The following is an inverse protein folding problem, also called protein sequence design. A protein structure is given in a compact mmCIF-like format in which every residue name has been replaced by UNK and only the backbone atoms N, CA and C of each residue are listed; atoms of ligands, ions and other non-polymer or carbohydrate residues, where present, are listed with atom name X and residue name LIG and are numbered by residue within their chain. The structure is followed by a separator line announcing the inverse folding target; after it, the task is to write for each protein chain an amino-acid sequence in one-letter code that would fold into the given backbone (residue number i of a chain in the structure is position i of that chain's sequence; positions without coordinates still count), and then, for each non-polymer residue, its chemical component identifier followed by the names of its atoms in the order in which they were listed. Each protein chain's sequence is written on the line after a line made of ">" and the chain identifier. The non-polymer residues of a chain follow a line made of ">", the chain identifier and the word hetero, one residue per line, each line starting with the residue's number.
data_IF_663367342149
#
_entry.id   IF_663367342149
#
_cell.length_a   1.000
_cell.length_b   1.000
_cell.length_c   1.000
_cell.angle_alpha   90.00
_cell.angle_beta   90.00
_cell.angle_gamma   90.00
#
_symmetry.space_group_name_H-M   'P 1'
#
loop_
_entity.id
_entity.type
_entity.pdbx_description
1 polymer ?
#
# COMPACT_ATOMS: atom_id res chain seq x y z
N UNK A 1 -9.44 -12.76 -28.05
CA UNK A 1 -8.03 -13.15 -27.65
C UNK A 1 -7.20 -11.99 -27.29
N UNK A 2 -6.48 -11.18 -28.23
CA UNK A 2 -5.97 -10.26 -28.22
C UNK A 2 -6.80 -9.44 -26.74
N UNK A 3 -7.80 -9.01 -27.05
CA UNK A 3 -8.41 -7.85 -26.05
C UNK A 3 -8.60 -8.69 -24.65
N UNK A 4 -8.66 -9.90 -24.48
CA UNK A 4 -8.96 -10.86 -23.22
C UNK A 4 -7.32 -10.65 -22.56
N UNK A 5 -6.28 -10.56 -23.63
CA UNK A 5 -5.05 -10.33 -22.87
C UNK A 5 -4.53 -8.91 -22.33
N UNK A 6 -4.90 -8.22 -23.44
CA UNK A 6 -4.86 -6.46 -22.95
C UNK A 6 -5.34 -6.25 -21.88
N UNK A 7 -6.79 -6.91 -21.36
CA UNK A 7 -7.14 -6.45 -20.12
C UNK A 7 -6.67 -7.15 -19.16
N UNK A 8 -6.07 -8.27 -18.92
CA UNK A 8 -5.37 -9.14 -18.16
C UNK A 8 -4.18 -8.26 -17.90
N UNK A 9 -3.79 -7.97 -18.99
CA UNK A 9 -1.93 -6.92 -18.65
C UNK A 9 -2.26 -5.50 -17.73
N UNK A 10 -3.67 -4.84 -18.32
CA UNK A 10 -3.96 -4.05 -17.81
C UNK A 10 -4.27 -3.81 -15.91
N UNK A 11 -5.12 -5.32 -15.93
CA UNK A 11 -5.27 -5.30 -14.59
C UNK A 11 -4.33 -5.40 -13.67
N UNK A 12 -3.20 -6.17 -14.00
CA UNK A 12 -1.60 -6.29 -13.65
C UNK A 12 -1.27 -4.81 -13.63
N UNK A 13 -1.23 -4.27 -14.65
CA UNK A 13 -0.14 -3.18 -14.66
C UNK A 13 -0.78 -2.32 -13.13
N UNK A 14 -1.92 -1.84 -13.16
CA UNK A 14 -2.67 -1.32 -12.05
C UNK A 14 -2.74 -2.04 -10.99
N UNK A 15 -2.45 -3.36 -10.25
CA UNK A 15 -1.84 -3.99 -9.30
C UNK A 15 -0.44 -3.29 -9.35
N UNK A 16 0.35 -3.49 -10.08
CA UNK A 16 1.66 -3.00 -10.09
C UNK A 16 1.58 -1.65 -9.35
N UNK A 17 1.38 -0.99 -10.02
CA UNK A 17 1.16 0.41 -10.02
C UNK A 17 0.80 1.38 -8.80
N UNK A 18 -0.75 0.86 -7.86
CA UNK A 18 -0.59 0.17 -6.80
C UNK A 18 0.61 -0.35 -5.97
N UNK A 19 0.95 -0.96 -5.58
CA UNK A 19 2.34 -1.45 -5.05
C UNK A 19 3.31 -0.73 -4.78
N UNK A 20 3.67 0.16 -6.48
CA UNK A 20 4.45 1.35 -6.01
C UNK A 20 4.04 2.56 -5.47
N UNK A 21 2.79 2.56 -5.42
CA UNK A 21 2.75 4.05 -4.57
C UNK A 21 2.29 3.49 -2.98
N UNK A 22 2.33 2.45 -2.83
CA UNK A 22 2.10 2.24 -1.44
C UNK A 22 3.51 1.93 -1.03
N UNK A 23 4.67 1.49 -1.66
CA UNK A 23 6.13 1.70 -1.28
C UNK A 23 6.72 2.70 -0.82
N UNK A 24 6.20 3.59 -2.08
CA UNK A 24 6.66 5.14 -1.85
C UNK A 24 5.81 6.22 -0.96
N UNK A 25 4.55 5.45 -0.57
CA UNK A 25 3.95 6.12 0.73
C UNK A 25 4.52 6.14 2.00
N UNK A 26 4.92 4.08 2.20
CA UNK A 26 5.69 3.86 3.32
C UNK A 26 7.16 3.99 3.59
N UNK A 27 8.32 4.70 2.53
CA UNK A 27 9.34 5.57 2.21
C UNK A 27 9.07 6.86 3.07
N UNK A 28 8.33 7.67 2.32
CA UNK A 28 8.01 9.14 2.82
C UNK A 28 7.89 8.90 4.33
N UNK A 29 6.54 7.72 4.82
CA UNK A 29 6.37 7.80 6.54
C UNK A 29 7.15 7.72 7.14
N UNK A 30 8.28 6.87 6.84
CA UNK A 30 9.52 6.51 7.77
C UNK A 30 10.32 7.66 8.01
N UNK A 31 10.87 7.97 6.12
CA UNK A 31 11.49 9.07 6.12
C UNK A 31 10.74 10.64 7.36
N UNK A 32 9.42 11.01 7.67
CA UNK A 32 9.20 11.69 8.32
C UNK A 32 8.76 11.72 10.08
N UNK A 33 9.23 10.25 9.97
CA UNK A 33 9.31 10.00 11.66
C UNK A 33 8.15 9.49 12.12
N UNK A 34 7.17 9.36 11.35
CA UNK A 34 5.58 8.73 11.43
C UNK A 34 5.61 7.56 12.14
N UNK A 35 6.87 6.69 12.70
CA UNK A 35 6.46 5.54 13.16
C UNK A 35 5.97 5.21 14.86
N UNK A 36 5.26 5.28 14.90
CA UNK A 36 4.11 4.88 16.14
C UNK A 36 3.68 3.44 16.06
N UNK A 37 3.31 2.39 17.57
CA UNK A 37 3.29 1.79 17.92
C UNK A 37 1.71 1.00 16.73
N UNK A 38 0.61 2.43 16.41
CA UNK A 38 -0.53 2.18 15.78
C UNK A 38 -0.33 2.13 14.40
N UNK A 39 0.91 3.01 13.57
CA UNK A 39 1.12 3.19 12.33
C UNK A 39 1.95 1.60 12.19
N UNK A 40 2.70 1.13 12.81
CA UNK A 40 3.53 -0.43 12.72
C UNK A 40 2.31 -1.20 12.54
N UNK A 41 1.66 -1.36 13.59
CA UNK A 41 0.53 -2.17 13.25
C UNK A 41 -0.71 -2.47 12.09
N UNK A 42 -0.71 -1.16 12.05
CA UNK A 42 -1.50 -0.75 10.39
C UNK A 42 -0.59 -1.33 9.19
N UNK A 43 0.99 -0.75 9.67
CA UNK A 43 1.66 -0.88 8.26
C UNK A 43 1.83 -2.54 8.19
N UNK A 44 1.53 -3.59 8.72
CA UNK A 44 2.47 -4.62 8.68
C UNK A 44 1.46 -5.67 8.05
N UNK A 45 0.21 -5.08 8.48
CA UNK A 45 -1.08 -5.99 7.72
C UNK A 45 -0.93 -4.81 5.93
N UNK A 46 -0.59 -4.50 5.53
CA UNK A 46 -0.65 -3.61 4.31
C UNK A 46 0.31 -4.26 3.41
N UNK A 47 1.48 -4.26 3.89
CA UNK A 47 2.35 -4.95 3.44
C UNK A 47 2.40 -5.94 3.18
N UNK A 48 1.85 -6.99 4.39
CA UNK A 48 1.62 -8.49 3.95
C UNK A 48 0.76 -8.25 2.43
N UNK A 49 -0.75 -7.76 2.70
CA UNK A 49 -1.36 -7.26 1.15
C UNK A 49 -0.56 -7.41 0.32
N UNK A 50 0.67 -6.21 0.18
CA UNK A 50 1.56 -5.93 -0.79
C UNK A 50 2.29 -7.49 -1.57
N UNK A 51 2.86 -8.32 -0.48
CA UNK A 51 3.38 -8.87 -0.99
C UNK A 51 2.21 -10.17 -1.57
N UNK A 52 1.12 -10.27 -1.09
CA UNK A 52 0.32 -11.67 -1.76
C UNK A 52 -0.12 -10.99 -3.18
N UNK A 53 -0.93 -9.24 -3.44
CA UNK A 53 -1.03 -8.91 -4.77
C UNK A 53 0.11 -9.41 -5.74
N UNK A 54 1.22 -8.62 -5.05
CA UNK A 54 2.51 -8.53 -6.34
C UNK A 54 2.28 -10.33 -6.78
N UNK A 55 2.44 -11.36 -5.96
CA UNK A 55 2.55 -12.45 -6.33
C UNK A 55 1.37 -13.12 -7.13
N UNK A 56 0.18 -12.31 -6.69
CA UNK A 56 -0.71 -12.91 -7.71
C UNK A 56 -0.27 -12.03 -9.20
N UNK A 57 -0.04 -10.75 -9.21
CA UNK A 57 0.04 -10.30 -10.24
C UNK A 57 1.30 -10.39 -11.34
N UNK A 58 2.44 -11.46 -10.77
CA UNK A 58 3.50 -11.82 -11.33
C UNK A 58 2.58 -13.31 -11.95
N UNK A 59 1.84 -14.13 -10.95
CA UNK A 59 1.21 -15.35 -11.37
C UNK A 59 0.76 -15.05 -12.58
N UNK A 60 -0.69 -14.26 -12.92
CA UNK A 60 -1.27 -13.83 -13.68
C UNK A 60 -0.30 -13.37 -15.10
N UNK A 61 0.66 -12.50 -15.11
CA UNK A 61 1.69 -12.30 -16.43
C UNK A 61 2.26 -13.85 -16.61
N UNK A 62 2.65 -14.98 -15.86
CA UNK A 62 2.97 -15.56 -16.15
C UNK A 62 2.07 -16.61 -16.73
N UNK A 63 1.19 -16.39 -16.26
CA UNK A 63 0.14 -17.47 -16.75
C UNK A 63 -0.71 -16.69 -19.05
N UNK A 64 -0.28 -15.40 -18.71
CA UNK A 64 -0.50 -14.52 -19.55
C UNK A 64 0.43 -15.06 -20.94
N UNK A 65 1.36 -15.02 -20.73
CA UNK A 65 2.88 -15.47 -21.62
C UNK A 65 2.70 -16.70 -21.49
N UNK A 66 2.13 -18.32 -21.00
CA UNK A 66 2.01 -19.13 -21.30
C UNK A 66 0.68 -19.28 -22.38
N UNK A 67 -0.23 -18.50 -21.93
CA UNK A 67 -1.04 -18.79 -22.98
C UNK A 67 -1.28 -17.94 -24.19
N UNK A 68 -0.36 -17.07 -24.60
CA UNK A 68 0.09 -16.56 -25.81
C UNK A 68 0.83 -17.53 -26.77
N UNK A 69 1.51 -18.17 -26.04
CA UNK A 69 2.86 -19.39 -26.86
C UNK A 69 1.62 -20.66 -27.44
N UNK A 70 0.36 -20.84 -26.55
CA UNK A 70 -0.25 -21.93 -26.89
C UNK A 70 -1.30 -21.59 -28.13
N UNK A 71 -1.18 -22.61 -28.82
CA UNK A 71 -2.12 -22.76 -30.06
C UNK A 71 -3.47 -23.06 -29.75
N UNK A 72 -4.30 -21.75 -30.16
CA UNK A 72 -5.97 -21.96 -29.62
C UNK A 72 -6.85 -22.64 -29.73
N UNK A 73 -6.74 -23.55 -31.10
CA UNK A 73 -7.51 -25.17 -31.40
C UNK A 73 -7.29 -26.07 -30.94
N UNK A 74 -5.41 -26.55 -30.19
CA UNK A 74 -5.82 -27.89 -29.85
C UNK A 74 -5.16 -28.08 -28.15
N UNK A 75 -5.51 -27.01 -27.45
CA UNK A 75 -5.07 -27.12 -25.96
C UNK A 75 -6.65 -27.54 -25.72
N UNK A 76 -6.95 -27.98 -24.86
CA UNK A 76 -8.83 -28.63 -24.20
C UNK A 76 -8.73 -27.78 -22.85
N UNK A 77 -8.05 -26.58 -22.05
CA UNK A 77 -7.95 -26.32 -21.19
C UNK A 77 -7.69 -24.75 -21.30
N UNK A 78 -7.68 -24.69 -22.81
CA UNK A 78 -7.12 -22.91 -22.97
C UNK A 78 -8.12 -22.10 -22.27
N UNK A 79 -9.60 -21.74 -22.63
CA UNK A 79 -10.55 -21.31 -21.87
C UNK A 79 -10.35 -20.96 -20.52
N UNK A 80 -9.90 -22.31 -19.81
CA UNK A 80 -9.77 -22.18 -18.06
C UNK A 80 -9.01 -21.56 -17.92
N UNK A 81 -7.72 -21.70 -18.30
CA UNK A 81 -6.62 -21.23 -18.19
C UNK A 81 -6.80 -19.59 -17.92
N UNK A 82 -7.16 -18.97 -19.27
CA UNK A 82 -7.55 -17.83 -19.67
C UNK A 82 -8.32 -17.30 -18.65
N UNK A 83 -9.30 -18.28 -18.51
CA UNK A 83 -10.37 -17.09 -16.78
C UNK A 83 -9.88 -17.46 -15.37
N UNK A 84 -9.03 -18.31 -15.56
CA UNK A 84 -8.28 -18.50 -14.36
C UNK A 84 -6.60 -17.55 -13.70
N UNK A 85 -6.91 -16.69 -15.07
CA UNK A 85 -5.37 -16.24 -14.99
C UNK A 85 -6.26 -14.29 -15.16
N UNK A 86 -7.13 -14.39 -15.50
CA UNK A 86 -8.26 -12.99 -15.19
C UNK A 86 -8.66 -13.23 -13.88
N UNK A 87 -9.13 -14.39 -12.99
CA UNK A 87 -9.32 -14.41 -11.86
C UNK A 87 -8.53 -13.45 -10.62
N UNK A 88 -6.78 -14.42 -11.07
CA UNK A 88 -5.89 -14.05 -10.55
C UNK A 88 -5.56 -12.52 -10.66
N UNK A 89 -6.11 -11.74 -12.10
CA UNK A 89 -5.65 -10.48 -12.10
C UNK A 89 -6.00 -9.98 -11.20
N UNK A 90 -8.05 -10.31 -10.82
CA UNK A 90 -8.85 -9.10 -10.64
C UNK A 90 -8.65 -9.39 -9.36
N UNK A 91 -8.07 -10.55 -8.40
CA UNK A 91 -8.03 -10.70 -7.01
C UNK A 91 -6.44 -9.60 -6.52
N UNK A 92 -5.67 -9.62 -7.36
CA UNK A 92 -4.58 -8.94 -7.47
C UNK A 92 -5.20 -7.38 -7.54
N UNK A 93 -5.76 -7.28 -8.15
CA UNK A 93 -6.55 -5.35 -8.66
C UNK A 93 -7.33 -5.04 -7.05
N UNK A 94 -8.04 -5.85 -6.78
CA UNK A 94 -8.79 -5.56 -5.30
C UNK A 94 -8.30 -5.44 -4.19
N UNK A 95 -7.23 -6.43 -4.28
CA UNK A 95 -6.00 -6.68 -2.73
C UNK A 95 -5.41 -5.24 -2.37
N UNK A 96 -4.98 -4.69 -3.96
CA UNK A 96 -4.29 -3.93 -4.29
C UNK A 96 -4.57 -2.28 -4.21
N UNK A 97 -5.79 -2.24 -4.21
CA UNK A 97 -6.80 -0.82 -4.27
C UNK A 97 -6.85 -1.09 -2.79
N UNK A 98 -7.39 -2.00 -2.23
CA UNK A 98 -7.21 -1.75 -0.26
C UNK A 98 -6.09 -1.63 0.19
N UNK A 99 -5.21 -2.32 -0.25
CA UNK A 99 -3.88 -1.66 0.44
C UNK A 99 -3.12 -0.71 0.15
N UNK A 100 -3.59 0.16 -0.97
CA UNK A 100 -3.69 1.86 -0.83
C UNK A 100 -4.04 2.46 -0.40
N UNK A 101 -5.67 2.50 -0.17
CA UNK A 101 -6.52 2.98 0.59
C UNK A 101 -6.52 3.23 1.70
N UNK A 102 -6.04 1.76 2.69
CA UNK A 102 -5.52 1.43 3.66
C UNK A 102 -4.37 2.66 4.18
N UNK A 103 -3.69 2.26 2.95
CA UNK A 103 -2.00 2.83 3.27
C UNK A 103 -1.99 4.71 3.16
N UNK A 104 -2.91 5.09 2.47
CA UNK A 104 -3.20 6.28 2.66
C UNK A 104 -3.79 6.81 3.75
N UNK A 105 -5.14 6.04 4.41
CA UNK A 105 -5.30 6.33 5.42
C UNK A 105 -4.41 6.45 7.02
N UNK A 106 -3.46 5.29 6.91
CA UNK A 106 -3.32 4.83 7.89
C UNK A 106 -1.77 5.96 7.89
N UNK A 107 -0.96 6.32 6.75
CA UNK A 107 -0.48 7.84 6.82
C UNK A 107 -1.05 9.34 7.18
N UNK A 108 -2.06 9.59 6.72
CA UNK A 108 -2.91 10.05 6.80
C UNK A 108 -2.84 10.10 8.61
N UNK A 109 -3.25 9.14 9.22
CA UNK A 109 -3.49 9.18 10.87
C UNK A 109 -2.39 9.28 11.48
N UNK A 110 -1.30 9.23 10.83
CA UNK A 110 0.10 9.02 11.95
C UNK A 110 0.52 10.57 11.65
N UNK A 111 0.43 11.35 10.59
CA UNK A 111 0.69 13.06 10.41
C UNK A 111 -0.44 13.75 11.23
N UNK A 112 -1.44 13.07 11.77
CA UNK A 112 -2.60 13.66 12.62
C UNK A 112 -1.92 13.62 14.21
N UNK A 113 -1.14 12.49 14.68
CA UNK A 113 -1.13 11.97 15.64
C UNK A 113 0.67 12.76 15.68
N UNK A 114 1.07 12.98 15.08
CA UNK A 114 2.66 13.60 15.12
C UNK A 114 2.39 14.72 15.53
N UNK A 115 1.47 15.48 15.01
CA UNK A 115 1.14 17.08 14.58
C UNK A 115 0.62 17.08 16.24
N UNK A 116 -0.36 16.54 16.59
CA UNK A 116 -0.63 16.60 17.90
C UNK A 116 0.47 16.08 19.31
N UNK A 117 1.47 15.53 18.92
CA UNK A 117 2.28 15.16 19.64
C UNK A 117 3.09 16.54 19.80
N UNK A 118 3.70 16.86 18.42
CA UNK A 118 4.35 18.07 18.12
C UNK A 118 3.99 19.58 19.01
N UNK A 119 2.74 19.80 18.82
CA UNK A 119 2.13 21.11 19.26
C UNK A 119 1.68 20.65 20.98
N UNK A 120 1.43 19.32 21.39
CA UNK A 120 1.25 19.10 23.02
C UNK A 120 3.08 19.72 23.72
N UNK A 121 4.02 19.11 22.79
CA UNK A 121 5.42 19.30 23.29
C UNK A 121 5.58 20.85 23.37
N UNK A 122 4.90 21.54 22.56
CA UNK A 122 5.36 22.87 22.61
C UNK A 122 4.36 23.59 23.60
N UNK A 123 3.13 23.21 23.74
CA UNK A 123 2.67 24.18 25.02
C UNK A 123 3.17 23.44 26.46
N UNK A 124 3.88 22.49 26.41
CA UNK A 124 4.71 21.81 27.66
C UNK A 124 5.56 22.89 27.76
N UNK A 125 6.67 23.21 26.92
CA UNK A 125 7.53 24.12 27.13
C UNK A 125 7.34 25.47 27.09
N UNK A 126 6.50 26.01 26.76
CA UNK A 126 5.39 27.03 27.02
C UNK A 126 5.37 27.37 28.37
N UNK A 127 5.00 26.33 29.28
CA UNK A 127 4.14 26.31 30.18
C UNK A 127 5.33 26.15 31.44
N UNK A 128 6.38 25.52 31.33
CA UNK A 128 7.38 25.13 31.88
C UNK A 128 8.59 26.66 31.87
N UNK A 129 8.51 27.42 31.30
CA UNK A 129 9.27 28.52 30.52
C UNK A 129 8.53 29.58 31.47
N UNK A 130 7.01 29.80 31.03
CA UNK A 130 6.38 30.42 32.41
C UNK A 130 6.30 30.29 33.85
N UNK A 131 6.44 29.26 34.03
CA UNK A 131 6.65 29.00 35.69
C UNK A 131 8.12 29.08 36.15
N UNK A 132 9.21 28.95 35.19
CA UNK A 132 10.29 29.37 36.00
C UNK A 132 10.71 31.06 35.56
N UNK A 133 10.26 31.90 34.79
CA UNK A 133 9.94 33.03 35.07
C UNK A 133 9.46 34.09 35.91
N UNK A 134 8.08 32.97 36.55
CA UNK A 134 7.55 33.71 37.91
C UNK A 134 7.87 33.03 39.23
N UNK A 135 8.39 32.32 39.24
CA UNK A 135 9.73 31.89 40.31
C UNK A 135 11.21 32.88 40.75
N UNK A 136 11.43 33.23 39.38
CA UNK A 136 12.59 34.07 39.20
C UNK A 136 12.12 35.28 39.69
N UNK A 137 11.42 35.85 39.49
CA UNK A 137 10.76 37.25 39.62
C UNK A 137 10.01 37.72 41.34
N UNK A 138 10.45 36.96 41.87
CA UNK A 138 10.38 37.40 43.35
C UNK A 138 10.97 36.60 44.44
N UNK A 139 12.68 37.24 43.88
CA UNK A 139 13.78 37.63 45.12
C UNK A 139 14.12 38.74 44.63
#
# INVERSE_FOLDING_TARGET
>A
MNATFEELLSKVSTATKNGNAISKAYEKAMKAGLEDDEFGDCINKILSLLEEFTIEAEHAREMEAKLRHQSTKTHPTFIRDVMKAEDIAKSAVRKSTTARVRMEATVARAYERKKARDDAALERQKAEKEKAGAVGSSA
#
